data_IF_680614087141
#
_entry.id   IF_680614087141
#
_cell.length_a   1.000
_cell.length_b   1.000
_cell.length_c   1.000
_cell.angle_alpha   90.00
_cell.angle_beta   90.00
_cell.angle_gamma   90.00
#
_symmetry.space_group_name_H-M   'P 1'
#
loop_
_entity.id
_entity.type
_entity.pdbx_description
1 polymer ?
#
# COMPACT_ATOMS: atom_id res chain seq x y z
N UNK A 1 -2.48 0.59 -15.33
CA UNK A 1 -2.62 -1.28 -14.86
C UNK A 1 -3.46 -1.82 -15.38
N UNK A 2 -3.08 -3.43 -16.39
CA UNK A 2 -4.31 -3.73 -16.70
C UNK A 2 -5.01 -5.05 -15.80
N UNK A 3 -6.29 -4.70 -15.57
CA UNK A 3 -7.05 -5.59 -14.65
C UNK A 3 -7.45 -7.10 -15.09
N UNK A 4 -7.04 -6.94 -16.39
CA UNK A 4 -8.33 -8.74 -16.75
C UNK A 4 -7.11 -9.66 -17.14
N UNK A 5 -7.07 -10.62 -16.73
CA UNK A 5 -6.43 -11.96 -16.54
C UNK A 5 -5.83 -12.36 -18.10
N UNK A 6 -5.00 -13.06 -17.60
CA UNK A 6 -4.82 -14.02 -19.27
C UNK A 6 -5.46 -14.37 -19.89
N UNK A 7 -6.57 -15.06 -19.68
CA UNK A 7 -7.54 -15.82 -20.55
C UNK A 7 -8.42 -14.24 -20.87
N UNK A 8 -8.89 -13.55 -19.80
CA UNK A 8 -9.55 -12.22 -20.75
C UNK A 8 -8.36 -11.60 -21.40
N UNK A 9 -7.00 -11.44 -21.48
CA UNK A 9 -6.54 -10.95 -22.59
C UNK A 9 -6.39 -11.72 -23.57
N UNK A 10 -6.10 -13.01 -23.69
CA UNK A 10 -6.28 -13.75 -24.89
C UNK A 10 -7.86 -14.17 -25.75
N UNK A 11 -8.90 -13.44 -25.06
CA UNK A 11 -10.12 -13.44 -25.92
C UNK A 11 -10.31 -12.41 -26.49
N UNK A 12 -9.34 -11.22 -26.14
CA UNK A 12 -8.77 -9.49 -26.41
C UNK A 12 -8.69 -9.62 -27.93
N UNK A 13 -7.45 -10.42 -27.98
CA UNK A 13 -6.19 -10.56 -28.61
C UNK A 13 -7.48 -11.39 -29.87
N UNK A 14 -7.87 -12.59 -29.47
CA UNK A 14 -8.82 -13.18 -30.88
C UNK A 14 -9.82 -11.79 -31.10
N UNK A 15 -10.44 -10.69 -30.46
CA UNK A 15 -11.14 -9.45 -31.16
C UNK A 15 -10.21 -9.02 -31.99
N UNK A 16 -9.17 -8.73 -31.35
CA UNK A 16 -8.18 -7.68 -32.50
C UNK A 16 -7.91 -8.36 -33.61
N UNK A 17 -7.66 -10.04 -33.91
CA UNK A 17 -7.33 -10.60 -35.32
C UNK A 17 -8.57 -10.31 -35.68
N UNK A 18 -9.64 -10.93 -35.54
CA UNK A 18 -10.86 -11.07 -35.89
C UNK A 18 -11.50 -9.96 -36.42
N UNK A 19 -11.49 -8.56 -36.46
CA UNK A 19 -11.52 -7.35 -36.74
C UNK A 19 -10.95 -7.14 -38.12
N UNK A 20 -9.78 -7.63 -38.03
CA UNK A 20 -8.71 -7.44 -39.31
C UNK A 20 -9.43 -7.91 -40.55
N UNK A 21 -9.97 -7.26 -41.46
CA UNK A 21 -10.26 -7.65 -42.83
C UNK A 21 -10.01 -8.07 -44.03
N UNK A 22 -8.47 -8.06 -43.49
CA UNK A 22 -7.12 -8.67 -44.51
C UNK A 22 -6.86 -10.22 -44.34
N UNK A 23 -7.22 -10.68 -43.68
CA UNK A 23 -7.39 -11.88 -43.81
C UNK A 23 -7.99 -13.03 -44.68
N UNK A 24 -7.56 -14.02 -45.21
CA UNK A 24 -8.44 -14.56 -45.92
C UNK A 24 -9.18 -15.58 -45.00
N UNK A 25 -10.15 -16.09 -46.26
CA UNK A 25 -10.91 -16.68 -44.93
C UNK A 25 -10.76 -18.33 -44.62
N UNK A 26 -10.00 -18.74 -45.06
CA UNK A 26 -9.72 -20.28 -43.93
C UNK A 26 -8.76 -19.62 -42.99
N UNK A 27 -7.73 -18.57 -42.72
CA UNK A 27 -7.27 -17.83 -41.45
C UNK A 27 -8.32 -18.13 -40.63
N UNK A 28 -9.64 -16.93 -40.74
CA UNK A 28 -10.26 -16.63 -40.58
C UNK A 28 -11.17 -17.29 -39.78
N UNK A 29 -11.16 -18.54 -40.28
CA UNK A 29 -12.02 -20.12 -40.28
C UNK A 29 -11.26 -20.53 -39.17
N UNK A 30 -9.72 -20.60 -39.19
CA UNK A 30 -9.12 -21.29 -38.53
C UNK A 30 -9.42 -20.47 -36.67
N UNK A 31 -9.09 -19.36 -36.95
CA UNK A 31 -9.11 -18.32 -35.52
C UNK A 31 -10.60 -18.35 -34.79
N UNK A 32 -11.97 -18.82 -35.60
CA UNK A 32 -12.97 -18.82 -34.71
C UNK A 32 -13.29 -20.37 -34.42
N UNK A 33 -12.34 -21.55 -35.13
CA UNK A 33 -12.28 -22.49 -34.45
C UNK A 33 -11.19 -22.87 -33.11
N UNK A 34 -10.06 -21.74 -33.24
CA UNK A 34 -9.03 -21.73 -32.16
C UNK A 34 -9.94 -21.56 -30.76
N UNK A 35 -10.77 -20.19 -31.28
CA UNK A 35 -11.25 -19.81 -30.22
C UNK A 35 -12.64 -20.48 -29.78
N UNK A 36 -13.56 -21.10 -30.50
CA UNK A 36 -14.86 -21.83 -30.13
C UNK A 36 -13.81 -23.01 -29.32
N UNK A 37 -12.97 -24.07 -29.57
CA UNK A 37 -11.88 -24.78 -28.82
C UNK A 37 -11.65 -24.58 -27.52
N UNK A 38 -11.28 -23.24 -27.04
CA UNK A 38 -10.66 -22.49 -26.12
C UNK A 38 -11.77 -21.68 -25.44
N UNK A 39 -12.97 -21.60 -25.98
CA UNK A 39 -14.10 -21.34 -25.21
C UNK A 39 -14.93 -22.37 -24.04
N UNK A 40 -14.67 -23.67 -25.05
CA UNK A 40 -15.20 -24.60 -24.42
C UNK A 40 -14.21 -25.65 -23.15
N UNK A 41 -12.74 -25.57 -23.57
CA UNK A 41 -12.30 -25.92 -22.68
C UNK A 41 -12.04 -24.84 -21.15
N UNK A 42 -12.31 -23.39 -21.64
CA UNK A 42 -12.33 -22.88 -20.59
C UNK A 42 -13.96 -22.02 -19.75
N UNK A 43 -14.74 -22.95 -20.67
CA UNK A 43 -16.08 -22.80 -20.11
C UNK A 43 -16.83 -21.42 -20.05
N UNK A 44 -16.04 -20.60 -21.04
CA UNK A 44 -16.62 -19.07 -21.41
C UNK A 44 -17.66 -18.74 -22.31
N UNK A 45 -18.96 -18.11 -21.61
CA UNK A 45 -19.77 -18.11 -21.70
C UNK A 45 -20.34 -17.69 -23.45
N UNK A 46 -21.75 -18.65 -23.92
CA UNK A 46 -21.43 -18.36 -25.18
C UNK A 46 -21.71 -16.72 -25.33
N UNK A 47 -22.44 -15.88 -24.65
CA UNK A 47 -22.87 -14.59 -25.32
C UNK A 47 -21.32 -13.50 -25.47
N UNK A 48 -20.09 -13.73 -24.63
CA UNK A 48 -18.60 -13.70 -24.53
C UNK A 48 -18.45 -14.33 -25.82
N UNK A 49 -18.23 -15.68 -26.16
CA UNK A 49 -18.08 -16.18 -27.55
C UNK A 49 -18.68 -15.49 -28.77
N UNK A 50 -19.69 -15.06 -28.44
CA UNK A 50 -20.78 -14.55 -29.64
C UNK A 50 -19.81 -13.43 -29.96
N UNK A 51 -19.85 -12.41 -28.98
CA UNK A 51 -19.47 -11.03 -29.12
C UNK A 51 -18.00 -10.80 -29.51
N UNK A 52 -16.92 -11.75 -29.07
CA UNK A 52 -16.04 -11.81 -30.03
C UNK A 52 -15.79 -11.74 -31.15
N UNK A 53 -16.93 -12.95 -32.04
CA UNK A 53 -17.27 -12.97 -33.51
C UNK A 53 -17.82 -11.81 -34.18
N UNK A 54 -19.09 -11.16 -33.73
CA UNK A 54 -19.22 -10.07 -33.51
C UNK A 54 -18.18 -9.15 -34.48
N UNK A 55 -18.38 -8.78 -35.28
CA UNK A 55 -18.27 -7.46 -36.07
C UNK A 55 -17.83 -6.22 -35.78
N UNK A 56 -19.49 -5.67 -35.52
CA UNK A 56 -20.29 -4.41 -35.18
C UNK A 56 -19.45 -4.13 -33.88
N UNK A 57 -19.40 -4.99 -32.98
CA UNK A 57 -18.78 -5.27 -31.79
C UNK A 57 -17.51 -4.28 -31.52
N UNK A 58 -17.04 -3.70 -31.03
CA UNK A 58 -15.68 -2.89 -31.13
C UNK A 58 -14.57 -3.77 -29.97
N UNK A 59 -13.32 -3.63 -30.24
CA UNK A 59 -12.35 -4.25 -29.39
C UNK A 59 -12.09 -3.44 -27.54
N UNK A 60 -13.44 -2.15 -27.46
CA UNK A 60 -13.26 -1.53 -26.43
C UNK A 60 -14.28 -1.73 -25.87
N UNK A 61 -15.63 -1.74 -26.67
CA UNK A 61 -16.78 -2.59 -25.88
C UNK A 61 -16.71 -3.82 -25.15
N UNK A 62 -16.04 -5.09 -26.29
CA UNK A 62 -15.11 -6.38 -25.44
C UNK A 62 -14.80 -5.92 -24.48
N UNK A 63 -13.70 -5.25 -24.08
CA UNK A 63 -12.87 -4.98 -22.88
C UNK A 63 -13.92 -4.54 -22.03
N UNK A 64 -14.48 -3.49 -21.86
CA UNK A 64 -15.90 -2.82 -20.80
C UNK A 64 -16.49 -4.20 -20.59
N UNK A 65 -16.77 -4.92 -21.42
CA UNK A 65 -17.80 -6.15 -21.35
C UNK A 65 -17.07 -7.60 -20.42
N UNK A 66 -15.68 -7.19 -20.38
CA UNK A 66 -14.83 -8.81 -19.98
C UNK A 66 -14.68 -7.85 -18.58
N UNK A 67 -14.15 -6.83 -18.37
CA UNK A 67 -14.06 -6.17 -16.63
C UNK A 67 -15.30 -6.33 -15.79
N UNK A 68 -16.63 -5.94 -16.18
CA UNK A 68 -17.72 -6.56 -15.39
C UNK A 68 -18.06 -7.80 -15.11
N UNK A 69 -16.86 -8.68 -15.30
CA UNK A 69 -17.04 -10.45 -15.15
C UNK A 69 -15.96 -10.78 -14.53
N UNK A 70 -16.56 -11.39 -13.08
CA UNK A 70 -14.87 -11.63 -12.53
C UNK A 70 -14.37 -13.31 -12.92
N UNK A 71 -14.64 -13.80 -13.40
CA UNK A 71 -13.83 -14.89 -14.27
C UNK A 71 -12.47 -14.39 -15.60
N UNK A 72 -12.67 -12.83 -15.97
CA UNK A 72 -12.02 -12.45 -16.69
C UNK A 72 -10.78 -11.36 -15.98
N UNK A 73 -10.87 -11.17 -14.84
CA UNK A 73 -10.89 -10.69 -13.87
C UNK A 73 -9.17 -10.85 -13.09
N UNK A 74 -8.05 -10.15 -13.11
CA UNK A 74 -7.23 -10.99 -12.45
C UNK A 74 -7.69 -11.08 -10.40
N UNK A 75 -6.98 -11.84 -9.97
CA UNK A 75 -7.28 -12.51 -8.83
C UNK A 75 -6.27 -11.39 -7.84
N UNK A 76 -6.62 -11.16 -6.69
CA UNK A 76 -5.94 -10.41 -5.54
C UNK A 76 -4.49 -10.78 -5.62
N UNK A 77 -4.28 -12.11 -4.99
CA UNK A 77 -2.94 -12.27 -5.50
C UNK A 77 -2.44 -11.98 -6.90
N UNK A 78 -2.69 -12.27 -7.98
CA UNK A 78 -2.26 -11.91 -9.31
C UNK A 78 -1.43 -10.24 -9.34
N UNK A 79 -2.74 -9.52 -8.79
CA UNK A 79 -2.13 -8.06 -8.72
C UNK A 79 -1.41 -7.40 -7.59
N UNK A 80 -1.67 -8.70 -6.67
CA UNK A 80 -0.32 -8.18 -5.61
C UNK A 80 1.23 -8.82 -6.11
N UNK A 81 1.42 -9.30 -6.80
CA UNK A 81 3.00 -9.37 -7.41
C UNK A 81 2.76 -8.67 -8.43
N UNK A 82 2.31 -8.36 -8.82
CA UNK A 82 2.49 -6.85 -9.57
C UNK A 82 2.92 -5.46 -9.25
N UNK A 83 1.68 -5.56 -8.24
CA UNK A 83 2.14 -4.09 -6.91
C UNK A 83 3.65 -4.25 -5.92
N UNK A 84 3.80 -5.49 -6.34
CA UNK A 84 4.98 -5.94 -5.33
C UNK A 84 6.10 -5.42 -5.89
N UNK A 85 6.29 -5.28 -7.67
CA UNK A 85 7.03 -5.24 -8.22
C UNK A 85 7.36 -3.56 -8.14
N UNK A 86 6.07 -2.90 -8.36
CA UNK A 86 6.30 -1.42 -7.93
C UNK A 86 7.00 -0.91 -6.52
N UNK A 87 6.41 -1.96 -5.46
CA UNK A 87 6.66 -1.52 -4.20
C UNK A 87 8.27 -1.51 -4.19
N UNK A 88 9.03 -3.15 -4.42
CA UNK A 88 10.23 -3.10 -4.80
C UNK A 88 10.77 -1.79 -5.06
N UNK A 89 10.36 -1.58 -6.22
CA UNK A 89 11.49 -0.41 -7.30
C UNK A 89 11.04 1.33 -6.17
N UNK A 90 9.90 1.16 -5.14
CA UNK A 90 9.79 2.28 -4.77
C UNK A 90 10.70 2.46 -3.36
N UNK A 91 10.76 0.89 -3.02
CA UNK A 91 11.39 0.82 -1.87
C UNK A 91 13.27 0.96 -1.79
N UNK A 92 13.73 0.54 -3.29
CA UNK A 92 14.89 0.91 -3.75
C UNK A 92 15.10 2.59 -3.70
N UNK A 93 14.24 3.02 -4.41
CA UNK A 93 14.54 4.44 -4.76
C UNK A 93 14.73 4.87 -3.09
N UNK A 94 13.94 4.83 -1.95
CA UNK A 94 13.90 5.31 -1.04
C UNK A 94 15.24 5.49 0.22
N UNK A 95 15.58 3.88 -0.15
CA UNK A 95 17.07 3.67 0.53
C UNK A 95 17.86 3.70 -0.37
N UNK A 96 18.20 4.30 -1.60
CA UNK A 96 19.04 4.85 -2.23
C UNK A 96 19.27 6.58 -1.85
N UNK A 97 18.25 6.97 -0.62
CA UNK A 97 18.63 8.36 -0.12
C UNK A 97 19.24 8.13 1.40
N UNK A 98 18.96 7.28 1.50
CA UNK A 98 19.55 6.88 3.22
C UNK A 98 18.57 5.61 3.60
N UNK A 99 19.52 4.90 5.04
CA UNK A 99 18.72 4.04 5.72
C UNK A 99 17.88 4.45 6.35
N UNK A 100 16.31 4.11 6.10
CA UNK A 100 15.35 4.61 7.39
C UNK A 100 15.55 3.48 8.28
N UNK A 101 14.75 3.36 9.36
CA UNK A 101 14.62 2.67 10.39
C UNK A 101 12.97 2.34 10.83
N UNK A 102 12.60 1.39 11.34
CA UNK A 102 10.99 0.82 11.59
C UNK A 102 9.80 1.60 11.13
N UNK A 103 10.20 1.42 9.37
CA UNK A 103 9.26 0.85 8.23
C UNK A 103 8.73 -0.36 8.18
N UNK A 104 7.54 -0.13 7.12
CA UNK A 104 6.94 -1.25 6.88
C UNK A 104 6.26 -0.89 5.40
N UNK A 105 6.30 -1.59 4.84
CA UNK A 105 5.52 -1.16 3.15
C UNK A 105 4.85 -2.05 3.11
N UNK A 106 3.89 -2.39 2.34
CA UNK A 106 2.45 -3.77 1.75
C UNK A 106 1.90 -2.22 0.66
N UNK A 107 2.03 -3.75 -0.10
CA UNK A 107 0.72 -3.25 -1.59
C UNK A 107 -0.37 -3.98 -0.61
N UNK A 108 -1.35 -2.92 -1.51
CA UNK A 108 -2.73 -3.24 -0.81
C UNK A 108 -4.00 -3.55 -2.33
N UNK A 109 -4.30 -4.03 -2.78
CA UNK A 109 -4.96 -4.53 -4.00
C UNK A 109 -5.85 -3.91 -3.80
N UNK A 110 -6.50 -4.46 -2.79
CA UNK A 110 -8.39 -4.26 -2.64
C UNK A 110 -8.77 -2.79 -2.97
N UNK A 111 -7.42 -1.84 -2.60
CA UNK A 111 -7.28 -0.50 -2.43
C UNK A 111 -6.79 0.24 -3.36
N UNK A 112 -6.49 -0.38 -4.56
CA UNK A 112 -5.45 0.18 -5.36
C UNK A 112 -4.17 0.66 -5.39
N UNK A 113 -3.54 0.52 -3.92
CA UNK A 113 -2.35 1.39 -3.21
C UNK A 113 -1.34 0.89 -2.58
N UNK A 114 -0.12 1.45 -2.28
CA UNK A 114 0.77 0.77 -1.54
C UNK A 114 0.64 1.63 -0.42
N UNK A 115 0.81 1.23 0.83
CA UNK A 115 1.11 1.92 2.07
C UNK A 115 2.32 1.59 2.97
N UNK A 116 2.75 2.51 3.39
CA UNK A 116 4.11 3.34 4.01
C UNK A 116 4.23 3.45 5.30
N UNK A 117 4.01 2.40 6.50
CA UNK A 117 4.36 3.09 7.41
C UNK A 117 5.46 3.34 8.44
N UNK A 118 5.54 4.24 9.11
CA UNK A 118 6.97 4.46 9.76
C UNK A 118 6.11 4.77 11.10
N UNK A 119 6.99 3.36 12.02
CA UNK A 119 6.26 3.71 13.50
C UNK A 119 7.59 4.66 14.07
N UNK A 120 6.95 5.11 15.13
CA UNK A 120 7.72 5.82 15.91
C UNK A 120 7.12 5.32 17.22
N UNK A 121 8.12 5.01 17.86
CA UNK A 121 8.16 3.89 19.44
C UNK A 121 8.63 4.74 20.40
N UNK A 122 7.95 4.49 21.61
CA UNK A 122 8.62 5.47 22.67
C UNK A 122 8.76 4.09 23.95
N UNK A 123 9.71 3.70 24.26
CA UNK A 123 10.29 2.89 24.98
C UNK A 123 10.61 3.56 26.16
N UNK A 124 11.54 2.74 27.28
CA UNK A 124 11.45 3.10 28.64
C UNK A 124 12.39 4.45 28.86
N UNK A 125 13.76 4.41 27.78
CA UNK A 125 14.56 5.38 27.38
C UNK A 125 13.75 6.94 27.82
N UNK A 126 13.02 6.56 26.69
CA UNK A 126 12.53 7.77 26.76
C UNK A 126 11.64 8.33 27.83
N UNK A 127 11.05 7.33 28.33
CA UNK A 127 10.58 8.26 30.08
C UNK A 127 11.14 8.47 30.64
N UNK A 128 12.25 8.17 31.00
CA UNK A 128 13.72 8.33 32.11
C UNK A 128 13.96 9.53 31.51
N UNK A 129 14.28 10.09 30.57
CA UNK A 129 14.96 11.24 30.14
C UNK A 129 13.55 12.73 30.20
N UNK A 130 12.06 12.21 29.33
CA UNK A 130 11.22 13.10 29.47
C UNK A 130 10.54 13.39 30.91
N UNK A 131 10.42 12.02 32.04
CA UNK A 131 10.40 12.78 33.12
C UNK A 131 11.77 13.17 34.12
N UNK A 132 12.11 13.44 34.09
CA UNK A 132 13.37 13.09 34.61
C UNK A 132 14.01 12.44 35.89
N UNK A 133 13.70 10.88 35.90
CA UNK A 133 13.26 9.36 36.31
C UNK A 133 14.98 9.66 36.90
N UNK A 134 15.91 10.62 36.67
CA UNK A 134 17.37 10.03 36.94
C UNK A 134 17.92 9.96 38.42
N UNK A 135 17.10 10.98 39.20
CA UNK A 135 16.87 11.22 40.31
C UNK A 135 16.98 10.08 42.08
N UNK A 136 16.21 8.90 40.96
CA UNK A 136 15.79 7.81 41.84
C UNK A 136 16.64 6.84 42.41
N UNK A 137 16.72 6.16 43.46
CA UNK A 137 17.93 5.20 43.94
C UNK A 137 17.34 3.75 42.57
N UNK A 138 18.03 3.37 42.07
CA UNK A 138 18.44 2.56 40.85
C UNK A 138 17.15 1.20 41.35
N UNK A 139 17.22 0.64 42.38
CA UNK A 139 16.18 -0.38 42.30
C UNK A 139 14.38 0.29 42.63
N UNK A 140 14.53 1.48 42.62
CA UNK A 140 13.01 1.97 42.32
C UNK A 140 12.72 2.81 41.46
N UNK A 141 14.13 2.87 40.62
CA UNK A 141 13.54 3.49 39.50
C UNK A 141 13.11 2.60 38.39
N UNK A 142 13.37 1.33 38.44
CA UNK A 142 12.72 0.04 37.31
C UNK A 142 11.04 0.14 38.19
N UNK A 143 10.68 0.21 39.19
CA UNK A 143 9.71 -0.67 39.51
C UNK A 143 8.60 0.54 39.68
N UNK A 144 9.12 2.46 39.13
CA UNK A 144 8.48 3.13 39.12
C UNK A 144 7.90 3.60 37.44
N UNK A 145 9.19 2.88 36.75
CA UNK A 145 8.78 2.90 35.24
C UNK A 145 7.72 1.80 34.46
N UNK A 146 7.94 0.71 35.69
CA UNK A 146 7.42 -0.34 35.46
C UNK A 146 5.32 -0.06 35.21
N UNK A 147 5.22 0.83 36.64
CA UNK A 147 4.29 1.19 36.81
C UNK A 147 3.57 2.62 36.04
N UNK A 148 4.18 2.73 35.57
CA UNK A 148 3.95 3.99 34.40
C UNK A 148 3.97 3.69 33.38
N UNK A 149 4.19 2.30 32.75
CA UNK A 149 3.82 1.68 31.50
C UNK A 149 3.42 0.69 31.24
N UNK A 150 2.09 0.26 32.56
CA UNK A 150 0.91 -0.48 32.43
C UNK A 150 -0.40 0.47 31.57
N UNK A 151 -1.29 -0.64 31.02
CA UNK A 151 -2.29 -0.34 30.03
C UNK A 151 -2.90 1.20 30.23
N UNK A 152 -3.32 1.07 31.64
CA UNK A 152 -3.97 2.40 32.26
C UNK A 152 -2.85 2.89 32.81
N UNK A 153 -1.85 2.84 33.24
CA UNK A 153 -0.65 3.70 33.42
C UNK A 153 -0.67 5.51 33.01
N UNK A 154 0.13 5.83 33.79
CA UNK A 154 -0.13 7.73 33.33
C UNK A 154 0.49 7.80 32.17
N UNK A 155 1.50 7.08 31.97
CA UNK A 155 2.36 7.30 30.48
C UNK A 155 1.66 7.05 29.11
N UNK A 156 0.69 6.13 29.41
CA UNK A 156 -0.42 5.03 28.16
C UNK A 156 -1.27 6.56 28.05
N UNK A 157 -1.99 7.13 28.97
CA UNK A 157 -2.71 8.16 29.00
C UNK A 157 -2.02 9.65 28.15
N UNK A 158 -0.83 9.94 29.05
CA UNK A 158 -0.20 10.64 27.98
C UNK A 158 0.41 10.46 26.66
N UNK A 159 0.86 9.38 26.53
CA UNK A 159 0.74 9.10 24.80
C UNK A 159 -0.23 8.95 24.36
N UNK A 160 -1.41 8.81 24.48
CA UNK A 160 -2.58 8.73 23.55
C UNK A 160 -2.62 10.52 23.20
N UNK A 161 -2.51 10.99 24.56
CA UNK A 161 -2.67 12.27 24.17
C UNK A 161 -1.60 13.46 23.49
N UNK A 162 -0.71 12.89 24.33
CA UNK A 162 0.49 13.96 23.35
C UNK A 162 1.17 13.50 21.97
N UNK A 163 1.28 12.29 21.79
CA UNK A 163 1.83 11.39 20.37
C UNK A 163 0.85 11.54 19.44
N UNK A 164 -0.50 11.76 20.03
CA UNK A 164 -1.73 11.71 18.82
C UNK A 164 -1.53 13.51 18.15
N UNK A 165 -1.38 14.04 19.39
CA UNK A 165 -1.64 16.09 18.84
C UNK A 165 -0.40 16.10 18.24
N UNK A 166 0.67 15.65 18.65
CA UNK A 166 2.23 16.06 17.71
C UNK A 166 2.25 15.49 16.37
N UNK A 167 1.63 14.36 16.03
CA UNK A 167 1.91 13.43 14.58
C UNK A 167 0.51 14.25 14.04
N UNK A 168 -0.15 14.67 14.66
CA UNK A 168 -1.62 15.47 14.05
C UNK A 168 -0.98 17.12 13.49
N UNK A 169 -0.21 17.79 14.91
CA UNK A 169 0.66 19.11 14.27
C UNK A 169 1.67 19.03 12.69
N UNK A 170 2.06 17.89 13.01
CA UNK A 170 3.32 17.66 12.26
C UNK A 170 2.46 17.55 11.12
N UNK A 171 1.33 16.60 10.82
CA UNK A 171 0.80 16.59 9.56
C UNK A 171 -0.01 17.82 8.81
N UNK A 172 -0.62 18.96 9.92
CA UNK A 172 -0.87 19.98 9.31
C UNK A 172 -0.01 21.16 8.98
N UNK A 173 1.37 21.27 9.51
CA UNK A 173 2.46 22.15 8.98
C UNK A 173 3.40 21.87 8.21
N UNK A 174 3.36 20.42 7.92
CA UNK A 174 3.83 19.53 7.04
C UNK A 174 3.66 19.30 5.46
N UNK A 175 4.49 20.66 4.65
CA UNK A 175 3.35 20.77 3.09
C UNK A 175 4.05 19.40 2.11
N UNK A 176 2.83 18.62 2.20
CA UNK A 176 3.28 17.58 1.49
C UNK A 176 2.06 17.56 0.00
N UNK A 177 2.74 16.75 -0.83
CA UNK A 177 1.71 16.54 -2.46
C UNK A 177 0.43 15.95 -2.31
N UNK A 178 -0.73 16.56 -1.51
CA UNK A 178 -1.86 15.74 -1.73
C UNK A 178 -2.61 14.80 -2.73
N UNK A 179 -1.63 15.85 -4.00
CA UNK A 179 -2.29 15.07 -5.58
C UNK A 179 -1.70 13.63 -5.76
N UNK A 180 -0.25 12.92 -5.21
CA UNK A 180 -0.21 12.42 -5.10
C UNK A 180 0.23 11.77 -3.79
N UNK A 181 0.07 11.56 -2.84
CA UNK A 181 -0.11 10.92 -1.85
C UNK A 181 -1.15 11.17 -0.61
N UNK A 182 -1.61 10.73 0.42
CA UNK A 182 -2.37 10.71 1.50
C UNK A 182 -1.33 10.14 2.92
N UNK A 183 -1.66 11.12 3.79
CA UNK A 183 -0.98 10.57 5.02
C UNK A 183 -1.76 10.81 6.03
N UNK A 184 -2.34 9.50 7.19
CA UNK A 184 -2.78 9.87 7.94
C UNK A 184 -1.83 8.95 9.33
N UNK A 185 -2.69 9.59 10.98
CA UNK A 185 -1.98 8.70 12.11
C UNK A 185 -2.55 8.04 12.47
N UNK A 186 -1.94 6.51 12.66
CA UNK A 186 -2.24 5.47 13.65
C UNK A 186 -3.21 6.24 15.24
N UNK A 187 -4.10 5.53 15.64
CA UNK A 187 -3.89 5.72 17.27
C UNK A 187 -2.70 5.01 18.37
N UNK A 188 -2.36 5.75 19.08
CA UNK A 188 -1.49 4.90 20.46
C UNK A 188 -1.81 3.84 20.45
N UNK A 189 -0.70 2.84 20.34
CA UNK A 189 -1.35 1.55 20.72
C UNK A 189 0.21 1.37 21.44
N UNK A 190 0.35 -0.05 22.57
CA UNK A 190 1.21 -0.39 23.51
C UNK A 190 1.84 -1.53 22.74
N UNK A 191 3.25 -1.74 22.25
CA UNK A 191 3.98 -2.47 22.10
C UNK A 191 4.18 -3.69 23.68
N UNK A 192 3.46 -4.91 23.64
CA UNK A 192 3.36 -5.67 24.19
C UNK A 192 3.30 -7.05 24.16
N UNK A 193 4.04 -8.01 24.97
CA UNK A 193 3.98 -9.70 24.95
C UNK A 193 2.47 -9.57 26.41
N UNK A 194 2.00 -8.71 26.98
CA UNK A 194 0.84 -8.73 27.95
C UNK A 194 0.62 -7.81 28.53
N UNK A 195 -0.70 -7.21 29.22
CA UNK A 195 -0.77 -6.18 29.98
C UNK A 195 -0.04 -5.74 30.71
N UNK A 196 0.71 -6.55 31.73
CA UNK A 196 1.24 -6.36 32.25
C UNK A 196 2.96 -5.56 31.61
N UNK A 197 3.50 -6.11 30.89
CA UNK A 197 5.02 -5.80 30.18
C UNK A 197 4.66 -5.15 29.16
N UNK A 198 4.48 -3.94 28.95
CA UNK A 198 4.58 -2.96 27.78
C UNK A 198 5.94 -2.38 27.40
N UNK A 199 6.87 -2.56 26.84
CA UNK A 199 7.99 -2.50 25.94
C UNK A 199 8.38 -1.12 25.43
N UNK A 200 6.86 -0.76 24.59
CA UNK A 200 6.82 0.53 24.17
C UNK A 200 5.73 1.11 23.93
N UNK A 201 4.91 2.43 23.40
CA UNK A 201 4.35 3.27 22.97
C UNK A 201 4.71 3.73 21.44
N UNK A 202 3.42 2.96 20.70
CA UNK A 202 3.73 3.26 19.60
C UNK A 202 2.70 3.83 18.64
N UNK A 203 3.34 4.91 17.80
CA UNK A 203 2.16 5.52 16.80
C UNK A 203 2.86 5.57 15.18
N UNK A 204 2.22 5.26 14.66
CA UNK A 204 2.41 5.06 12.86
C UNK A 204 1.84 6.54 11.82
N UNK A 205 2.95 6.64 11.80
CA UNK A 205 2.60 7.68 10.23
C UNK A 205 2.52 6.95 9.27
N UNK A 206 1.17 6.82 8.55
CA UNK A 206 0.68 5.79 7.13
C UNK A 206 1.10 6.81 6.05
N UNK A 207 1.47 6.29 4.78
CA UNK A 207 1.66 7.59 3.82
C UNK A 207 0.71 6.40 2.73
N UNK A 208 -0.20 6.80 2.09
CA UNK A 208 -1.00 6.25 1.20
C UNK A 208 -0.75 6.68 -0.18
N UNK A 209 -0.62 5.86 -1.38
CA UNK A 209 -0.05 6.08 -2.30
C UNK A 209 -0.84 4.92 -3.28
N UNK A 210 -1.40 5.90 -4.25
CA UNK A 210 -2.20 5.17 -5.10
C UNK A 210 -0.96 4.43 -6.28
N UNK A 211 -1.31 3.11 -7.08
CA UNK A 211 -0.71 2.75 -7.84
C UNK A 211 -0.92 3.28 -9.21
N UNK A 212 -1.92 3.91 -9.82
CA UNK A 212 -1.81 4.61 -10.81
C UNK A 212 -1.15 6.15 -11.24
N UNK A 213 -0.68 6.57 -10.05
CA UNK A 213 0.40 7.41 -10.03
C UNK A 213 1.60 6.78 -9.95
N UNK A 214 1.88 5.88 -9.06
CA UNK A 214 3.33 5.17 -9.32
C UNK A 214 3.89 4.41 -10.63
N UNK A 215 2.84 4.09 -11.04
CA UNK A 215 3.12 3.30 -13.07
C UNK A 215 3.53 4.72 -13.74
N UNK A 216 3.31 5.82 -13.39
CA UNK A 216 4.36 7.00 -14.07
C UNK A 216 6.12 6.88 -13.61
N UNK A 217 7.22 6.67 -14.17
CA UNK A 217 8.54 6.94 -13.93
C UNK A 217 8.85 8.42 -13.39
N UNK A 218 8.52 9.21 -13.72
CA UNK A 218 8.75 10.88 -13.24
C UNK A 218 7.88 10.76 -11.93
N UNK A 219 6.85 10.58 -11.61
CA UNK A 219 6.05 10.60 -10.43
C UNK A 219 6.87 9.65 -9.09
N UNK A 220 7.51 8.77 -9.74
CA UNK A 220 8.46 7.77 -8.67
C UNK A 220 9.40 8.00 -7.92
N UNK A 221 10.05 8.86 -8.64
CA UNK A 221 11.49 9.80 -8.66
C UNK A 221 10.70 10.64 -7.21
N UNK A 222 10.10 11.17 -8.26
CA UNK A 222 9.43 12.55 -6.66
C UNK A 222 8.76 12.41 -5.79
N UNK A 223 8.32 11.06 -5.81
CA UNK A 223 7.64 10.49 -4.73
C UNK A 223 8.33 9.89 -4.05
N UNK A 224 9.56 9.16 -4.13
CA UNK A 224 10.59 8.19 -3.20
C UNK A 224 11.41 9.36 -2.54
N UNK A 225 11.59 10.69 -3.25
CA UNK A 225 12.13 11.65 -2.35
C UNK A 225 11.24 12.48 -1.21
N UNK A 226 9.85 12.71 -1.33
CA UNK A 226 8.72 13.35 -0.73
C UNK A 226 8.80 12.31 0.31
N UNK A 227 8.67 11.16 0.03
CA UNK A 227 8.15 10.11 1.24
C UNK A 227 9.34 9.98 2.33
N UNK A 228 10.42 10.00 1.95
CA UNK A 228 11.94 9.86 2.64
C UNK A 228 12.26 11.29 3.33
N UNK A 229 11.77 12.25 2.87
CA UNK A 229 11.57 13.87 3.35
C UNK A 229 10.90 13.39 4.62
N UNK A 230 9.40 13.46 4.31
CA UNK A 230 8.47 13.01 5.54
C UNK A 230 8.45 11.99 6.69
N UNK A 231 9.51 10.78 6.09
CA UNK A 231 9.68 10.12 7.04
C UNK A 231 10.79 10.79 8.28
N UNK A 232 12.08 11.16 7.83
CA UNK A 232 12.91 12.09 8.21
C UNK A 232 12.42 13.07 9.03
N UNK A 233 11.76 13.89 8.51
CA UNK A 233 10.80 14.69 9.28
C UNK A 233 10.02 14.87 10.39
N UNK A 234 9.52 13.62 10.52
CA UNK A 234 8.50 13.08 11.14
C UNK A 234 8.97 12.83 12.56
N UNK A 235 10.23 12.49 12.64
CA UNK A 235 11.12 12.26 13.55
C UNK A 235 11.46 13.26 14.52
N UNK A 236 12.79 14.00 13.50
CA UNK A 236 12.93 15.29 14.37
C UNK A 236 11.88 15.91 14.78
N UNK A 237 10.83 15.89 14.00
CA UNK A 237 9.86 16.74 14.77
C UNK A 237 9.64 16.12 15.76
N UNK A 238 9.43 15.03 16.33
CA UNK A 238 8.80 14.81 17.73
C UNK A 238 9.83 14.46 18.49
N UNK A 239 11.72 14.91 18.27
CA UNK A 239 12.65 14.84 18.91
C UNK A 239 12.31 16.53 19.60
N UNK A 240 12.09 17.30 18.76
CA UNK A 240 11.96 19.05 19.14
C UNK A 240 10.22 18.96 19.98
N UNK A 241 9.71 18.25 19.83
CA UNK A 241 8.51 18.68 20.52
C UNK A 241 8.46 17.78 22.52
N UNK A 242 9.35 16.72 22.47
CA UNK A 242 9.37 15.68 23.27
C UNK A 242 10.94 15.78 23.93
N UNK A 243 11.32 17.01 24.05
CA UNK A 243 12.00 17.59 25.00
C UNK A 243 11.74 18.55 25.78
#
# INVERSE_FOLDING_TARGET
MNKINSLGMELLKYKEELIKDTYPEIVRESLIFALDEKCKVFNVGADINLAIKDKDLSYNELYENLKCREAYLKTEEELKVEYDVILNELQEKILALGELKNIECESVPSSESIKIRKIISFGKDFIERYFAIDEIDEDKRDDSICKMMKKNGIFGKFAVLRFTRILKDFLKEYEYSTDLMTCYASYVYADSMNEENIKSYNIDLTIKLNIDILENPDNLETISNEVFDIICNVEAYFDNKCQ
#
